data_IF_727855705317
#
_entry.id   IF_727855705317
#
_cell.length_a   1.000
_cell.length_b   1.000
_cell.length_c   1.000
_cell.angle_alpha   90.00
_cell.angle_beta   90.00
_cell.angle_gamma   90.00
#
_symmetry.space_group_name_H-M   'P 1'
#
loop_
_entity.id
_entity.type
_entity.pdbx_description
1 polymer ?
#
# COMPACT_ATOMS: atom_id res chain seq x y z
N UNK A 1 7.19 -15.01 -6.01
CA UNK A 1 6.28 -14.68 -7.38
C UNK A 1 6.40 -13.57 -8.34
N UNK A 2 6.43 -13.10 -8.96
CA UNK A 2 6.21 -11.96 -9.35
C UNK A 2 5.37 -10.96 -9.19
N UNK A 3 4.79 -10.25 -8.63
CA UNK A 3 3.94 -9.37 -8.36
C UNK A 3 3.22 -8.08 -9.73
N UNK A 4 2.12 -9.07 -9.86
CA UNK A 4 1.90 -8.08 -11.29
C UNK A 4 0.74 -7.47 -11.12
N UNK A 5 0.42 -6.53 -11.91
CA UNK A 5 -0.51 -5.68 -12.37
C UNK A 5 -1.80 -6.60 -12.26
N UNK A 6 -2.08 -7.43 -12.71
CA UNK A 6 -3.38 -8.98 -13.08
C UNK A 6 -3.90 -9.51 -11.59
N UNK A 7 -2.73 -9.52 -10.51
CA UNK A 7 -2.84 -10.20 -9.50
C UNK A 7 -3.61 -8.98 -8.51
N UNK A 8 -3.06 -7.80 -8.76
CA UNK A 8 -3.45 -6.66 -8.09
C UNK A 8 -4.41 -6.52 -8.10
N UNK A 9 -5.34 -6.17 -9.46
CA UNK A 9 -6.64 -5.80 -10.48
C UNK A 9 -7.40 -7.22 -9.83
N UNK A 10 -7.22 -8.30 -9.83
CA UNK A 10 -7.89 -8.96 -8.81
C UNK A 10 -8.23 -9.60 -7.32
N UNK A 11 -6.78 -8.66 -6.91
CA UNK A 11 -6.65 -8.68 -4.90
C UNK A 11 -7.48 -7.98 -4.92
N UNK A 12 -7.55 -6.45 -5.63
CA UNK A 12 -8.54 -5.35 -5.13
C UNK A 12 -9.79 -5.58 -5.56
N UNK A 13 -10.21 -5.79 -6.42
CA UNK A 13 -12.13 -5.95 -7.26
C UNK A 13 -12.28 -7.29 -5.68
N UNK A 14 -11.91 -8.01 -5.49
CA UNK A 14 -12.33 -9.21 -4.00
C UNK A 14 -12.29 -8.68 -3.10
N UNK A 15 -10.84 -7.50 -2.25
CA UNK A 15 -10.66 -7.87 -1.08
C UNK A 15 -10.69 -6.21 -0.32
N UNK A 16 -10.42 -5.14 -1.51
CA UNK A 16 -10.86 -4.09 -0.93
C UNK A 16 -11.91 -3.13 -1.33
N UNK A 17 -12.58 -2.60 -0.30
CA UNK A 17 -14.16 -2.15 -0.54
C UNK A 17 -14.04 -0.46 -0.99
N UNK A 18 -12.95 -0.14 -0.97
CA UNK A 18 -12.91 1.46 -1.18
C UNK A 18 -11.19 1.03 -2.00
N UNK A 19 -11.19 1.38 -3.21
CA UNK A 19 -10.16 1.22 -3.97
C UNK A 19 -9.82 2.06 -5.19
N UNK A 20 -10.85 3.17 -4.83
CA UNK A 20 -11.18 4.26 -6.21
C UNK A 20 -9.74 4.74 -6.46
N UNK A 21 -8.80 5.33 -5.67
CA UNK A 21 -7.69 5.50 -6.54
C UNK A 21 -6.51 4.90 -7.22
N UNK A 22 -6.81 3.22 -6.77
CA UNK A 22 -6.63 2.36 -7.90
C UNK A 22 -6.91 2.74 -9.32
N UNK A 23 -8.32 2.60 -9.46
CA UNK A 23 -9.15 2.58 -10.81
C UNK A 23 -9.36 3.33 -11.12
N UNK A 24 -9.10 4.93 -10.81
CA UNK A 24 -8.78 5.84 -11.77
C UNK A 24 -7.30 5.79 -11.73
N UNK A 25 -6.55 5.39 -11.39
CA UNK A 25 -4.86 5.61 -11.50
C UNK A 25 -4.69 4.89 -13.30
N UNK A 26 -3.41 5.08 -14.12
CA UNK A 26 -3.65 4.65 -15.61
C UNK A 26 -2.59 3.39 -15.21
N UNK A 27 -2.28 2.76 -16.19
CA UNK A 27 -1.61 1.41 -15.73
C UNK A 27 0.17 2.34 -15.39
N UNK A 28 0.53 3.23 -15.93
CA UNK A 28 2.15 3.22 -15.70
C UNK A 28 2.07 3.64 -14.35
N UNK A 29 0.91 4.70 -13.81
CA UNK A 29 0.84 4.92 -12.40
C UNK A 29 0.93 4.00 -11.29
N UNK A 30 0.11 2.85 -11.83
CA UNK A 30 -0.40 1.82 -10.86
C UNK A 30 1.17 0.96 -10.52
N UNK A 31 1.44 0.67 -12.26
CA UNK A 31 2.95 0.01 -12.07
C UNK A 31 4.06 0.55 -11.03
N UNK A 32 4.36 1.79 -11.00
CA UNK A 32 4.96 2.62 -10.38
C UNK A 32 4.68 2.29 -8.92
N UNK A 33 3.54 2.77 -8.75
CA UNK A 33 2.97 2.09 -6.80
C UNK A 33 3.28 1.12 -6.64
N UNK A 34 3.31 0.12 -7.39
CA UNK A 34 3.81 -1.76 -6.70
C UNK A 34 4.97 -1.18 -6.93
N UNK A 35 5.79 -0.89 -7.46
CA UNK A 35 7.28 -1.02 -7.79
C UNK A 35 7.78 -0.15 -6.14
N UNK A 36 7.20 1.16 -6.32
CA UNK A 36 7.69 1.72 -5.11
C UNK A 36 7.19 1.19 -3.22
N UNK A 37 6.13 0.62 -3.70
CA UNK A 37 5.62 -0.11 -2.49
C UNK A 37 6.23 -1.36 -1.87
N UNK A 38 7.05 -2.35 -3.16
CA UNK A 38 8.01 -3.70 -2.84
C UNK A 38 8.78 -3.00 -2.14
N UNK A 39 9.64 -1.91 -2.53
CA UNK A 39 11.11 -1.12 -2.72
C UNK A 39 10.86 -0.70 -0.77
N UNK A 40 9.52 -0.22 -0.66
CA UNK A 40 9.43 0.41 0.64
C UNK A 40 9.45 -0.87 1.60
N UNK A 41 8.47 -1.71 1.41
CA UNK A 41 8.26 -2.73 2.75
C UNK A 41 9.50 -3.58 2.38
N UNK A 42 10.70 -4.11 1.68
CA UNK A 42 11.83 -4.74 1.79
C UNK A 42 12.70 -3.71 2.42
N UNK A 43 12.81 -2.05 2.46
CA UNK A 43 13.87 -1.74 2.96
C UNK A 43 12.94 -1.52 4.69
N UNK A 44 11.91 -1.50 5.06
CA UNK A 44 11.63 -1.75 6.36
C UNK A 44 11.60 -3.35 6.86
N UNK A 45 10.99 -3.93 6.58
CA UNK A 45 11.16 -5.29 6.76
C UNK A 45 12.45 -6.23 6.28
N UNK A 46 13.78 -5.59 7.04
CA UNK A 46 14.81 -6.23 6.12
C UNK A 46 14.88 -7.58 6.79
N UNK A 47 13.97 -8.43 7.88
CA UNK A 47 14.26 -10.00 8.10
C UNK A 47 13.25 -10.75 6.71
N UNK A 48 12.54 -10.53 5.64
CA UNK A 48 12.48 -10.29 4.54
C UNK A 48 12.80 -10.32 3.30
N UNK A 49 13.43 -11.51 2.25
CA UNK A 49 14.28 -11.48 1.13
C UNK A 49 13.54 -11.91 0.11
N UNK A 50 12.96 -11.31 -0.83
CA UNK A 50 12.67 -11.70 -2.32
C UNK A 50 13.08 -13.22 -2.91
N UNK A 51 13.92 -14.05 -2.37
CA UNK A 51 14.42 -14.98 -2.98
C UNK A 51 14.50 -16.20 -1.87
N UNK A 52 14.46 -16.07 -0.47
CA UNK A 52 14.12 -16.87 0.85
C UNK A 52 13.16 -16.88 1.27
N UNK A 53 12.43 -15.68 1.30
CA UNK A 53 11.42 -15.40 2.54
C UNK A 53 10.64 -13.71 1.90
N UNK A 54 10.23 -13.85 0.71
CA UNK A 54 9.26 -13.60 0.10
C UNK A 54 8.26 -12.72 1.08
N UNK A 55 8.33 -11.16 0.80
CA UNK A 55 6.88 -10.40 1.24
C UNK A 55 5.13 -10.88 0.57
N UNK A 56 4.44 -11.01 1.46
CA UNK A 56 3.55 -11.43 0.54
C UNK A 56 2.70 -10.62 0.21
N UNK A 57 2.42 -10.93 -1.25
CA UNK A 57 2.03 -10.14 -2.16
C UNK A 57 0.68 -8.80 -1.77
N UNK A 58 -0.39 -9.77 -0.89
CA UNK A 58 -1.44 -9.06 -0.77
C UNK A 58 -0.74 -7.44 0.17
N UNK A 59 0.34 -8.03 0.87
CA UNK A 59 0.74 -6.72 1.84
C UNK A 59 1.56 -5.96 0.91
N UNK A 60 2.53 -5.74 -0.49
CA UNK A 60 2.65 -5.47 -1.26
C UNK A 60 1.43 -4.77 -2.08
N UNK A 61 0.48 -5.08 -2.59
CA UNK A 61 -0.78 -4.21 -3.21
C UNK A 61 -1.28 -3.17 -1.85
N UNK A 62 -1.75 -3.56 -0.88
CA UNK A 62 -2.23 -2.72 0.29
C UNK A 62 -1.20 -1.40 0.30
N UNK A 63 0.10 -1.96 0.34
CA UNK A 63 1.21 -0.54 0.40
C UNK A 63 0.96 0.24 -1.04
N UNK A 64 0.86 -0.59 -1.92
CA UNK A 64 0.44 0.33 -3.47
C UNK A 64 -0.60 1.37 -3.55
N UNK A 65 -1.66 0.59 -2.84
CA UNK A 65 -2.82 1.50 -3.08
C UNK A 65 -3.01 2.46 -1.86
N UNK A 66 -1.99 2.69 -0.44
CA UNK A 66 -2.07 3.60 0.16
C UNK A 66 -0.77 4.24 -0.18
N UNK A 67 0.12 4.34 -1.18
CA UNK A 67 0.84 5.30 -1.79
C UNK A 67 -0.04 6.14 -3.03
N UNK A 68 -1.10 5.28 -3.48
CA UNK A 68 -1.82 6.22 -4.42
C UNK A 68 -2.44 7.73 -3.32
N UNK A 69 -3.25 6.91 -2.68
CA UNK A 69 -4.06 7.63 -1.70
C UNK A 69 -2.90 9.13 -1.02
N UNK A 70 -2.30 8.71 -0.54
CA UNK A 70 -1.13 9.73 0.27
C UNK A 70 -0.64 10.71 -1.16
N UNK A 71 0.13 10.50 -2.65
CA UNK A 71 -0.19 10.95 -2.85
C UNK A 71 -1.18 11.99 -3.71
N UNK A 72 -2.47 11.64 -4.03
CA UNK A 72 -3.93 12.31 -4.12
C UNK A 72 -4.15 13.20 -2.79
N UNK A 73 -3.90 12.80 -1.64
CA UNK A 73 -3.82 13.62 -0.38
C UNK A 73 -2.97 15.08 -0.74
N UNK A 74 -1.37 14.49 -0.54
CA UNK A 74 -0.79 16.00 -1.04
C UNK A 74 -0.62 16.34 -2.11
N UNK A 75 -1.04 15.98 -3.14
CA UNK A 75 -1.56 16.52 -4.52
C UNK A 75 -3.00 18.00 -3.96
N UNK A 76 -3.68 17.37 -2.96
CA UNK A 76 -5.34 18.08 -2.79
C UNK A 76 -4.41 19.37 -1.45
N UNK A 77 -3.32 18.71 -0.75
CA UNK A 77 -2.93 19.50 0.10
C UNK A 77 -1.74 20.91 -0.48
N UNK A 78 -1.41 20.89 -1.64
CA UNK A 78 -0.63 21.57 -2.51
C UNK A 78 -1.69 22.75 -2.80
N UNK A 79 -2.96 22.35 -3.31
CA UNK A 79 -3.69 23.34 -2.92
C UNK A 79 -4.98 24.07 -2.02
N UNK A 80 -4.17 23.86 -1.03
CA UNK A 80 -4.87 24.71 0.14
C UNK A 80 -5.50 23.83 1.36
N UNK A 81 -6.08 22.25 0.92
CA UNK A 81 -6.79 21.63 1.42
C UNK A 81 -5.88 20.63 2.81
N UNK A 82 -6.43 21.63 4.02
CA UNK A 82 -5.37 20.53 5.01
C UNK A 82 -5.93 19.93 5.77
N UNK A 83 -7.01 19.51 5.06
CA UNK A 83 -7.93 17.17 5.64
C UNK A 83 -8.59 17.07 4.45
N UNK A 84 -8.08 15.99 4.13
CA UNK A 84 -9.09 15.06 3.53
C UNK A 84 -9.52 13.74 4.17
N UNK A 85 -11.06 13.59 4.47
CA UNK A 85 -11.64 12.17 4.69
C UNK A 85 -11.48 11.51 3.87
N UNK A 86 -10.85 10.21 3.71
CA UNK A 86 -11.21 9.00 2.81
C UNK A 86 -11.81 7.87 3.58
N UNK A 87 -12.40 7.69 3.19
CA UNK A 87 -13.82 6.18 3.69
C UNK A 87 -13.88 6.78 5.12
N UNK A 88 -14.61 7.43 5.66
CA UNK A 88 -14.29 7.96 7.34
C UNK A 88 -13.06 7.91 8.17
N UNK A 89 -11.92 7.58 7.64
CA UNK A 89 -10.73 8.30 8.10
C UNK A 89 -10.58 9.56 8.32
N UNK A 90 -10.42 10.15 9.30
CA UNK A 90 -9.63 11.75 9.11
C UNK A 90 -8.22 11.47 8.83
N UNK A 91 -7.49 12.07 7.94
CA UNK A 91 -6.11 11.55 7.60
C UNK A 91 -5.79 13.62 7.81
N UNK A 92 -5.34 13.49 9.05
CA UNK A 92 -4.03 15.10 9.30
C UNK A 92 -3.11 14.73 8.33
N UNK A 93 -3.01 15.98 7.66
CA UNK A 93 -1.65 15.68 6.33
C UNK A 93 -0.37 15.95 6.53
N UNK A 94 -0.13 16.56 8.34
CA UNK A 94 0.82 16.59 8.91
C UNK A 94 1.50 15.35 9.33
N UNK A 95 0.87 14.19 9.50
CA UNK A 95 1.34 12.61 9.81
C UNK A 95 1.18 11.96 8.57
N UNK A 96 1.29 12.52 7.39
CA UNK A 96 1.47 11.23 5.78
C UNK A 96 2.70 10.53 6.02
N UNK A 97 3.30 10.95 6.96
CA UNK A 97 4.94 10.27 7.22
C UNK A 97 4.85 8.66 7.91
N UNK A 98 3.42 8.17 7.32
CA UNK A 98 3.39 6.72 7.73
C UNK A 98 4.05 6.08 6.37
N UNK A 99 4.95 5.57 6.94
CA UNK A 99 5.98 5.02 5.42
C UNK A 99 5.36 3.62 5.39
N UNK A 100 4.76 2.82 5.80
CA UNK A 100 4.00 2.10 6.04
C UNK A 100 2.53 2.07 5.93
N UNK A 101 2.12 1.54 4.67
CA UNK A 101 0.14 1.30 4.96
C UNK A 101 0.06 0.70 6.29
N UNK A 102 -1.53 0.62 6.97
CA UNK A 102 -1.85 0.01 8.37
C UNK A 102 -2.06 -1.36 7.95
N UNK A 103 -2.45 -1.59 6.73
CA UNK A 103 -2.88 -3.16 6.20
C UNK A 103 -2.10 -4.03 5.95
N UNK A 104 -0.92 -3.26 5.51
CA UNK A 104 0.52 -4.37 5.08
C UNK A 104 0.77 -4.66 6.51
N UNK A 105 1.31 -3.12 7.02
CA UNK A 105 2.06 -3.95 8.48
C UNK A 105 0.89 -5.19 9.14
N UNK A 106 -0.28 -5.26 8.91
CA UNK A 106 -1.29 -6.02 9.92
C UNK A 106 -1.26 -7.76 8.95
N UNK A 107 -0.81 -7.58 7.69
CA UNK A 107 -0.84 -8.41 6.80
C UNK A 107 0.65 -9.17 7.21
N UNK A 108 1.90 -8.36 7.67
CA UNK A 108 2.73 -9.00 7.72
C UNK A 108 3.12 -9.34 9.04
N UNK A 109 2.26 -8.37 10.20
CA UNK A 109 2.38 -8.76 11.42
C UNK A 109 1.86 -10.39 11.80
N UNK A 110 0.76 -9.97 11.36
CA UNK A 110 -0.06 -11.70 11.67
C UNK A 110 0.71 -12.69 10.90
N UNK A 111 1.80 -12.82 10.21
CA UNK A 111 2.75 -14.33 9.72
C UNK A 111 3.99 -14.21 11.14
N UNK A 112 4.33 -13.00 11.11
CA UNK A 112 5.22 -13.15 12.79
C UNK A 112 4.65 -13.46 14.01
N UNK A 113 3.60 -13.67 14.19
CA UNK A 113 2.64 -14.57 15.17
C UNK A 113 2.76 -16.02 14.88
N UNK A 114 3.26 -16.42 13.61
CA UNK A 114 2.44 -18.01 13.44
C UNK A 114 4.07 -18.77 13.59
N UNK A 115 5.10 -18.26 13.40
CA UNK A 115 6.37 -18.66 13.24
C UNK A 115 7.40 -19.10 15.25
N UNK A 116 5.62 -18.59 16.64
CA UNK A 116 6.48 -19.51 17.50
C UNK A 116 4.82 -20.35 17.67
N UNK A 117 5.58 -21.80 17.72
CA UNK A 117 4.19 -22.58 17.93
C UNK A 117 5.10 -24.25 17.45
#
# INVERSE_FOLDING_TARGET
MAVTLGDAEAYFAVNVLHNEEWTEADAARKQRALTNAKNILYRVYKNYNEITKPLPDAAVFEQALWLLRADDAIRKSEFGVNSVTVGGMQISIERINTTVAPQAALIIGRRVGRSAG
#
